data_IF_429272803893
#
_entry.id   IF_429272803893
#
_cell.length_a   1.000
_cell.length_b   1.000
_cell.length_c   1.000
_cell.angle_alpha   90.00
_cell.angle_beta   90.00
_cell.angle_gamma   90.00
#
_symmetry.space_group_name_H-M   'P 1'
#
loop_
_entity.id
_entity.type
_entity.pdbx_description
1 polymer ?
#
# COMPACT_ATOMS: atom_id res chain seq x y z
N UNK A 1 2.46 11.09 -10.81
CA UNK A 1 2.07 10.33 -10.01
C UNK A 1 2.40 10.03 -9.12
N UNK A 2 1.44 10.13 -7.87
CA UNK A 2 1.84 10.07 -6.38
C UNK A 2 1.20 8.87 -5.96
N UNK A 3 1.73 8.08 -5.38
CA UNK A 3 1.09 6.43 -4.82
C UNK A 3 1.81 6.62 -3.36
N UNK A 4 0.71 6.14 -2.60
CA UNK A 4 0.81 5.76 -1.06
C UNK A 4 1.00 4.05 -1.57
N UNK A 5 1.48 3.45 0.26
CA UNK A 5 1.74 2.33 0.28
C UNK A 5 1.79 2.56 1.81
N UNK A 6 1.13 1.42 2.18
CA UNK A 6 0.83 0.76 3.62
C UNK A 6 2.05 -0.26 3.85
N UNK A 7 2.67 -0.61 4.96
CA UNK A 7 3.23 -1.55 5.09
C UNK A 7 3.20 -2.09 6.94
N UNK A 8 2.80 -3.24 6.86
CA UNK A 8 2.21 -4.10 8.11
C UNK A 8 2.71 -5.20 8.26
N UNK A 9 3.72 -6.24 8.91
CA UNK A 9 4.19 -7.01 9.88
C UNK A 9 3.83 -7.36 10.92
N UNK A 10 3.12 -8.29 11.57
CA UNK A 10 2.88 -8.65 12.92
C UNK A 10 3.95 -9.22 13.40
N UNK A 11 5.04 -10.29 12.45
CA UNK A 11 6.31 -10.49 13.17
C UNK A 11 7.42 -9.76 13.66
N UNK A 12 6.91 -8.58 13.26
CA UNK A 12 7.93 -7.29 13.53
C UNK A 12 8.18 -6.37 12.79
N UNK A 13 9.38 -5.33 12.68
CA UNK A 13 9.70 -4.42 12.37
C UNK A 13 9.85 -4.39 10.74
N UNK A 14 11.12 -5.96 10.96
CA UNK A 14 12.19 -5.98 10.06
C UNK A 14 11.41 -5.97 7.87
N UNK A 15 10.49 -6.77 8.33
CA UNK A 15 9.75 -7.11 6.86
C UNK A 15 9.45 -5.77 6.44
N UNK A 16 8.87 -5.03 7.66
CA UNK A 16 7.89 -3.79 7.56
C UNK A 16 8.78 -2.90 6.70
N UNK A 17 9.66 -2.54 7.42
CA UNK A 17 11.07 -1.18 6.27
C UNK A 17 11.63 -1.90 5.36
N UNK A 18 11.99 -3.05 5.65
CA UNK A 18 12.60 -3.78 3.75
C UNK A 18 11.54 -3.51 2.75
N UNK A 19 10.16 -3.66 2.90
CA UNK A 19 8.85 -3.67 2.11
C UNK A 19 8.83 -1.92 1.75
N UNK A 20 8.71 -1.26 2.46
CA UNK A 20 9.26 0.09 2.59
C UNK A 20 10.08 0.77 1.27
N UNK A 21 11.47 0.71 2.27
CA UNK A 21 12.67 0.60 1.22
C UNK A 21 12.47 0.23 -0.17
N UNK A 22 12.10 -0.94 -0.62
CA UNK A 22 12.09 -1.47 -2.04
C UNK A 22 11.19 -0.85 -2.75
N UNK A 23 9.84 -0.66 -2.54
CA UNK A 23 8.73 0.38 -3.06
C UNK A 23 9.08 1.38 -3.32
N UNK A 24 9.67 2.51 -2.30
CA UNK A 24 10.30 3.80 -2.21
C UNK A 24 11.45 3.93 -3.62
N UNK A 25 12.27 2.50 -3.31
CA UNK A 25 13.49 2.23 -4.35
C UNK A 25 12.81 2.46 -5.65
N UNK A 26 11.90 1.16 -5.82
CA UNK A 26 11.65 0.88 -7.17
C UNK A 26 10.58 2.19 -7.74
N UNK A 27 10.08 3.34 -6.88
CA UNK A 27 8.89 3.93 -7.52
C UNK A 27 9.95 5.07 -8.00
N UNK A 28 11.13 5.34 -7.28
CA UNK A 28 11.72 6.38 -7.77
C UNK A 28 12.47 5.80 -8.97
N UNK A 29 12.74 4.80 -9.54
CA UNK A 29 13.74 4.31 -10.42
C UNK A 29 12.27 4.16 -11.81
N UNK A 30 11.19 4.05 -11.21
CA UNK A 30 10.67 4.28 -12.22
C UNK A 30 10.01 5.98 -12.49
N UNK A 31 10.52 7.17 -11.43
CA UNK A 31 9.96 8.50 -11.31
C UNK A 31 8.67 8.39 -11.11
N UNK A 32 7.55 7.95 -10.07
CA UNK A 32 7.31 8.10 -9.54
C UNK A 32 7.22 8.45 -7.80
N UNK A 33 6.10 9.38 -6.95
CA UNK A 33 6.16 9.56 -6.23
C UNK A 33 5.77 8.77 -5.06
N UNK A 34 5.82 8.40 -4.18
CA UNK A 34 5.67 7.47 -3.54
C UNK A 34 6.08 7.34 -1.79
N UNK A 35 4.64 7.45 -0.82
CA UNK A 35 4.92 7.57 0.40
C UNK A 35 4.60 6.32 1.00
N UNK A 36 5.32 5.56 2.12
CA UNK A 36 5.05 4.58 2.52
C UNK A 36 4.92 4.73 4.18
N UNK A 37 3.96 4.48 4.08
CA UNK A 37 3.68 4.16 6.37
C UNK A 37 3.79 2.91 6.46
N UNK A 38 4.33 3.06 7.22
CA UNK A 38 5.14 1.83 8.29
C UNK A 38 4.05 1.37 9.61
N UNK A 39 3.51 -0.04 9.33
CA UNK A 39 2.49 -0.06 11.00
C UNK A 39 3.75 -1.47 11.48
N UNK A 40 4.18 -1.43 12.69
CA UNK A 40 4.96 -2.29 12.95
C UNK A 40 4.64 -2.53 14.44
N UNK A 41 4.95 -3.46 15.01
CA UNK A 41 4.66 -3.76 16.57
C UNK A 41 4.63 -2.50 17.68
N UNK A 42 5.71 -1.30 16.99
CA UNK A 42 6.26 0.00 18.12
C UNK A 42 5.15 1.05 17.47
N UNK A 43 4.19 0.69 17.15
CA UNK A 43 3.36 1.98 16.63
C UNK A 43 3.16 2.35 14.52
N UNK A 44 2.60 2.63 14.07
CA UNK A 44 2.45 3.34 12.60
C UNK A 44 3.38 4.18 12.48
N UNK A 45 4.47 4.30 11.46
CA UNK A 45 5.76 6.01 11.35
C UNK A 45 4.62 6.41 9.74
N UNK A 46 5.04 7.71 9.68
CA UNK A 46 4.97 8.14 8.46
C UNK A 46 3.42 8.17 8.19
N UNK A 47 2.99 8.80 8.53
CA UNK A 47 0.99 8.11 8.86
C UNK A 47 0.49 9.08 7.62
N UNK A 48 0.13 8.32 6.61
CA UNK A 48 -0.96 9.01 5.57
C UNK A 48 -1.91 10.23 6.14
N UNK A 49 -1.39 11.43 5.50
CA UNK A 49 -2.64 11.89 6.09
C UNK A 49 -3.61 12.50 5.12
N UNK A 50 -5.23 12.90 5.29
CA UNK A 50 -6.11 13.17 4.37
C UNK A 50 -5.76 13.79 3.09
N UNK A 51 -4.77 14.71 3.01
CA UNK A 51 -3.94 15.72 2.01
C UNK A 51 -3.38 14.64 1.22
N UNK A 52 -2.73 13.86 1.99
CA UNK A 52 -1.57 12.67 0.45
C UNK A 52 -2.85 11.85 0.09
N UNK A 53 -3.90 11.46 0.41
CA UNK A 53 -4.80 10.62 0.29
C UNK A 53 -5.58 11.45 -1.08
N UNK A 54 -5.80 12.94 -0.70
CA UNK A 54 -6.74 13.46 -2.19
C UNK A 54 -5.52 13.69 -3.19
N UNK A 55 -4.32 13.74 -3.26
CA UNK A 55 -3.30 14.15 -3.85
C UNK A 55 -3.08 12.73 -4.90
N UNK A 56 -3.11 11.48 -4.22
CA UNK A 56 -2.78 10.38 -4.54
C UNK A 56 -3.42 9.25 -5.39
N UNK A 57 -3.22 8.71 -6.84
CA UNK A 57 -3.32 8.38 -8.01
C UNK A 57 -3.92 6.97 -7.47
N UNK A 58 -3.39 6.78 -5.98
CA UNK A 58 -3.51 5.04 -5.47
C UNK A 58 -3.00 4.66 -4.19
N UNK A 59 -3.17 3.76 -3.74
CA UNK A 59 -2.63 3.10 -2.74
C UNK A 59 -2.09 1.80 -2.69
N UNK A 60 -1.21 1.19 -2.38
CA UNK A 60 -0.37 -0.78 -2.26
C UNK A 60 -1.37 -0.89 -0.81
N UNK A 61 -1.24 -1.91 -0.27
CA UNK A 61 -1.88 -2.07 1.37
C UNK A 61 -0.82 -3.56 1.07
N UNK A 62 0.32 -3.22 1.37
CA UNK A 62 1.23 -4.52 1.60
C UNK A 62 1.71 -5.13 3.07
N UNK A 63 0.01 -5.86 3.65
CA UNK A 63 -0.17 -5.87 5.05
C UNK A 63 -0.44 -7.69 5.34
N UNK A 64 0.19 -7.96 6.29
CA UNK A 64 -0.18 -9.20 6.84
C UNK A 64 -1.22 -9.47 7.65
N UNK A 65 -1.83 -7.75 8.21
CA UNK A 65 -2.56 -8.10 9.18
C UNK A 65 -3.68 -6.67 8.40
N UNK A 66 -4.96 -6.73 9.37
CA UNK A 66 -5.76 -6.01 9.04
C UNK A 66 -5.52 -4.90 9.47
N UNK A 67 -5.85 -3.59 8.23
CA UNK A 67 -5.54 -2.18 8.65
C UNK A 67 -6.44 -1.37 8.34
N UNK A 68 -6.96 -0.35 8.58
CA UNK A 68 -8.64 0.55 8.40
C UNK A 68 -8.35 0.93 7.43
N UNK A 69 -9.13 0.69 6.00
CA UNK A 69 -9.11 0.98 4.76
C UNK A 69 -10.41 1.98 4.60
N UNK A 70 -10.94 1.96 5.37
CA UNK A 70 -12.17 3.28 5.24
C UNK A 70 -11.50 4.61 4.89
N UNK A 71 -10.45 4.86 5.50
CA UNK A 71 -10.29 6.33 4.72
C UNK A 71 -9.59 6.25 3.18
N UNK A 72 -9.49 5.16 2.47
CA UNK A 72 -9.10 5.17 0.98
C UNK A 72 -10.37 4.47 0.27
N UNK A 73 -11.41 4.48 0.65
CA UNK A 73 -12.61 3.91 -0.38
C UNK A 73 -12.80 4.79 -1.38
N UNK A 74 -13.38 4.52 -2.66
CA UNK A 74 -13.52 4.97 -3.66
C UNK A 74 -12.12 4.92 -4.70
N UNK A 75 -10.90 4.71 -3.95
CA UNK A 75 -9.57 4.66 -4.71
C UNK A 75 -8.96 3.51 -5.50
N UNK A 76 -7.99 3.65 -6.12
CA UNK A 76 -7.67 2.72 -6.80
C UNK A 76 -6.74 1.99 -5.90
N UNK A 77 -6.82 0.37 -5.10
CA UNK A 77 -5.90 0.07 -3.99
C UNK A 77 -5.52 -1.30 -4.61
N UNK A 78 -4.41 -1.49 -4.36
CA UNK A 78 -3.75 -3.25 -4.57
C UNK A 78 -3.59 -3.57 -2.85
N UNK A 79 -4.68 -4.76 -2.35
CA UNK A 79 -4.13 -5.20 -1.43
C UNK A 79 -2.93 -6.73 -1.00
N UNK A 80 -2.09 -7.02 -0.60
CA UNK A 80 -1.22 -7.71 -0.89
C UNK A 80 -0.30 -8.24 0.60
N UNK A 81 0.05 -9.54 0.35
CA UNK A 81 0.87 -9.63 1.93
C UNK A 81 2.23 -8.94 1.42
N UNK A 82 2.92 -8.82 2.62
CA UNK A 82 3.90 -8.22 2.69
C UNK A 82 5.29 -8.71 1.78
N UNK A 83 5.14 -9.92 1.91
CA UNK A 83 6.18 -10.71 1.61
C UNK A 83 6.15 -10.20 -0.16
N UNK A 84 5.09 -9.94 -0.75
CA UNK A 84 4.70 -9.40 -2.06
C UNK A 84 5.63 -8.01 -2.72
N UNK A 85 5.33 -7.54 -1.68
CA UNK A 85 5.68 -6.05 -1.82
C UNK A 85 7.19 -5.89 -1.88
N UNK A 86 8.03 -6.90 -0.81
CA UNK A 86 9.65 -7.11 -0.89
C UNK A 86 9.85 -8.06 -2.17
N UNK A 87 9.23 -9.20 -2.78
CA UNK A 87 9.72 -9.63 -4.32
C UNK A 87 9.37 -9.20 -5.53
N UNK A 88 8.19 -8.29 -5.67
CA UNK A 88 7.77 -7.84 -6.78
C UNK A 88 7.32 -6.16 -6.36
N UNK A 89 7.88 -5.33 -5.92
CA UNK A 89 7.84 -4.11 -6.05
C UNK A 89 7.44 -3.57 -7.13
N UNK A 90 8.00 -3.94 -8.30
CA UNK A 90 7.85 -2.85 -9.62
C UNK A 90 7.01 -3.69 -10.73
N UNK A 91 6.42 -4.85 -10.12
CA UNK A 91 4.62 -5.57 -10.45
C UNK A 91 3.65 -4.58 -10.02
N UNK A 92 4.20 -4.34 -8.52
CA UNK A 92 2.98 -2.93 -7.80
C UNK A 92 3.14 -1.90 -8.59
N UNK A 93 4.01 -1.34 -8.25
CA UNK A 93 4.21 0.23 -9.31
C UNK A 93 3.46 0.25 -10.73
N UNK A 94 4.15 -0.65 -11.29
CA UNK A 94 3.51 -1.02 -12.93
C UNK A 94 2.29 -0.90 -12.98
N UNK A 95 1.42 -1.81 -12.17
CA UNK A 95 -0.06 -2.19 -11.98
C UNK A 95 -0.72 -0.69 -11.73
N UNK A 96 -0.08 0.05 -11.22
CA UNK A 96 -0.54 1.22 -11.21
C UNK A 96 -0.29 2.23 -12.18
N UNK A 97 0.69 2.00 -12.73
CA UNK A 97 0.96 2.53 -14.45
C UNK A 97 0.42 2.17 -15.64
N UNK A 98 -0.24 0.75 -15.41
CA UNK A 98 -0.81 0.15 -16.45
C UNK A 98 -2.12 0.58 -16.39
N UNK A 99 -2.90 1.29 -15.24
CA UNK A 99 -3.85 1.92 -15.04
C UNK A 99 -4.76 -0.19 -14.09
N UNK A 100 -4.19 -0.98 -14.46
CA UNK A 100 -4.79 -2.33 -14.37
C UNK A 100 -5.21 -2.11 -12.62
N UNK A 101 -5.60 -1.27 -12.37
CA UNK A 101 -5.90 -1.41 -10.15
C UNK A 101 -7.69 -1.45 -10.37
N UNK A 102 -7.90 -2.40 -9.66
CA UNK A 102 -9.18 -2.51 -9.03
C UNK A 102 -9.67 -1.23 -7.96
N UNK A 103 -10.28 -0.54 -8.31
CA UNK A 103 -11.07 0.50 -7.29
C UNK A 103 -11.88 -0.51 -6.37
N UNK A 104 -11.66 -0.07 -4.96
CA UNK A 104 -12.28 -0.85 -3.98
C UNK A 104 -13.68 -0.38 -3.85
N UNK A 105 -14.74 -0.93 -4.72
CA UNK A 105 -16.33 -0.63 -4.91
C UNK A 105 -16.58 -0.82 -3.40
N UNK A 106 -16.69 -0.89 -1.94
CA UNK A 106 -17.72 -1.29 -0.74
C UNK A 106 -18.73 -2.03 -1.56
N UNK A 107 -18.76 -3.47 -1.82
CA UNK A 107 -19.92 -4.41 -2.09
C UNK A 107 -19.62 -5.27 -0.25
N UNK A 108 -20.58 -4.14 0.38
CA UNK A 108 -21.44 -5.02 1.34
C UNK A 108 -22.26 -6.10 0.60
N UNK A 109 -21.40 -7.17 0.58
CA UNK A 109 -22.17 -8.63 0.42
C UNK A 109 -21.35 -9.45 1.16
N UNK A 110 -22.42 -9.63 2.12
CA UNK A 110 -22.38 -11.43 3.00
C UNK A 110 -21.85 -12.81 2.34
N UNK A 111 -21.29 -13.22 3.27
CA UNK A 111 -21.67 -14.61 4.05
C UNK A 111 -21.12 -15.44 3.21
N UNK A 112 -20.04 -16.34 3.83
CA UNK A 112 -20.24 -17.93 3.63
C UNK A 112 -19.26 -18.12 3.78
N UNK A 113 -18.92 -19.23 4.87
CA UNK A 113 -19.20 -20.76 5.34
C UNK A 113 -18.69 -20.60 6.79
#
# INVERSE_FOLDING_TARGET
>A
MKLLAITSCPVGIAHTYIAAEKLNKMAKKMGVDIKVETQGSTGAENVITEQDIKEADGIIIAADKAVSLERFEGMAMIECPIARAIKEPDVLIQMFLDGKVEKKKSNINSAKK
#
